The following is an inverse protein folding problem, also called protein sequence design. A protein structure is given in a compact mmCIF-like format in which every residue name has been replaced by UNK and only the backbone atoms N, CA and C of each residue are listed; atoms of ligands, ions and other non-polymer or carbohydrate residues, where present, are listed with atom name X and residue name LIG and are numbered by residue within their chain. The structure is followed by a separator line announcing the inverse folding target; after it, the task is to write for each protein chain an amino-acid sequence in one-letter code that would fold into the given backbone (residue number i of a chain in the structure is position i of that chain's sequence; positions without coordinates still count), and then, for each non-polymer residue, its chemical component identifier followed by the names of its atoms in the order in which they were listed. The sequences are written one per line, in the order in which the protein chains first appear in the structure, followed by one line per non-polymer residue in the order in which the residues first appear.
data_IF_739216924491
#
_entry.id   IF_739216924491
#
_cell.length_a   1.000
_cell.length_b   1.000
_cell.length_c   1.000
_cell.angle_alpha   90.00
_cell.angle_beta   90.00
_cell.angle_gamma   90.00
#
_symmetry.space_group_name_H-M   'P 1'
#
loop_
_entity.id
_entity.type
_entity.pdbx_description
1 polymer ?
#
# COMPACT_ATOMS: atom_id res chain seq x y z
N UNK A 1 1.71 6.55 -14.86
CA UNK A 1 0.81 5.18 -14.27
C UNK A 1 -0.37 5.37 -13.26
N UNK A 2 -1.23 4.64 -13.78
CA UNK A 2 -2.41 4.52 -12.98
C UNK A 2 -2.38 3.28 -11.76
N UNK A 3 -2.71 3.32 -10.57
CA UNK A 3 -3.16 2.51 -9.22
C UNK A 3 -4.08 2.47 -8.84
N UNK A 4 -5.25 1.45 -8.91
CA UNK A 4 -6.08 1.12 -8.43
C UNK A 4 -6.70 -0.17 -6.97
N UNK A 5 -7.30 -0.39 -6.55
CA UNK A 5 -8.00 -1.34 -5.35
C UNK A 5 -8.81 -2.12 -5.86
N UNK A 6 -8.75 -3.80 -5.70
CA UNK A 6 -9.91 -4.28 -5.21
C UNK A 6 -10.56 -4.17 -4.60
N UNK A 7 -11.56 -3.58 -4.18
CA UNK A 7 -12.28 -3.88 -3.06
C UNK A 7 -13.32 -5.48 -2.98
N UNK A 8 -12.31 -6.21 -2.40
CA UNK A 8 -12.44 -7.56 -2.30
C UNK A 8 -13.42 -7.97 -1.03
N UNK A 9 -14.09 -7.08 -0.26
CA UNK A 9 -15.23 -7.01 0.21
C UNK A 9 -16.32 -7.20 -0.37
N UNK A 10 -16.68 -6.42 -1.51
CA UNK A 10 -17.88 -6.54 -2.00
C UNK A 10 -17.85 -7.53 -3.45
N UNK A 11 -17.13 -8.39 -3.23
CA UNK A 11 -16.81 -9.70 -4.00
C UNK A 11 -17.83 -11.13 -3.54
N UNK A 12 -18.85 -11.10 -3.92
CA UNK A 12 -19.58 -12.61 -3.41
C UNK A 12 -19.63 -14.02 -4.38
N UNK A 13 -19.31 -13.60 -5.95
CA UNK A 13 -19.12 -14.82 -6.44
C UNK A 13 -18.13 -14.38 -7.68
N UNK A 14 -17.63 -15.43 -8.35
CA UNK A 14 -16.56 -14.98 -9.76
C UNK A 14 -16.68 -14.22 -10.28
N UNK A 15 -17.98 -13.81 -10.39
CA UNK A 15 -18.51 -12.91 -11.86
C UNK A 15 -18.16 -11.65 -11.39
N UNK A 16 -18.03 -11.13 -9.84
CA UNK A 16 -17.96 -9.74 -9.35
C UNK A 16 -16.45 -9.02 -9.91
N UNK A 17 -15.57 -10.07 -9.99
CA UNK A 17 -14.02 -10.00 -9.80
C UNK A 17 -14.05 -8.68 -11.52
N UNK A 18 -14.43 -9.45 -12.92
CA UNK A 18 -14.70 -8.75 -13.79
C UNK A 18 -15.88 -7.59 -13.87
N UNK A 19 -16.61 -7.57 -13.21
CA UNK A 19 -17.78 -6.17 -12.71
C UNK A 19 -17.41 -4.95 -12.07
N UNK A 20 -16.60 -5.32 -11.19
CA UNK A 20 -15.79 -4.86 -10.41
C UNK A 20 -14.40 -3.84 -11.57
N UNK A 21 -13.86 -4.95 -11.70
CA UNK A 21 -12.26 -4.24 -12.40
C UNK A 21 -12.84 -3.31 -14.00
N UNK A 22 -14.17 -3.78 -14.62
CA UNK A 22 -14.23 -3.28 -15.84
C UNK A 22 -15.15 -1.94 -14.94
N UNK A 23 -15.70 -1.48 -14.11
CA UNK A 23 -16.37 -0.49 -13.37
C UNK A 23 -15.10 0.58 -12.95
N UNK A 24 -14.18 0.03 -12.72
CA UNK A 24 -13.13 0.71 -12.19
C UNK A 24 -12.07 1.85 -13.58
N UNK A 25 -12.00 0.08 -14.32
CA UNK A 25 -11.27 1.47 -15.97
C UNK A 25 -12.29 1.72 -16.70
N UNK A 26 -13.36 1.48 -16.69
CA UNK A 26 -14.34 2.68 -17.26
C UNK A 26 -14.24 4.18 -16.42
N UNK A 27 -14.09 4.29 -14.88
CA UNK A 27 -14.34 5.20 -14.44
C UNK A 27 -12.96 6.05 -14.59
N UNK A 28 -11.59 5.03 -14.70
CA UNK A 28 -10.25 5.75 -15.09
C UNK A 28 -10.40 6.30 -16.73
N UNK A 29 -11.35 5.78 -17.20
CA UNK A 29 -10.91 6.11 -18.92
C UNK A 29 -9.70 5.87 -19.56
N UNK A 30 -9.51 3.85 -19.08
CA UNK A 30 -8.13 3.57 -19.48
C UNK A 30 -8.66 2.01 -19.87
N UNK A 31 -7.66 1.16 -20.56
CA UNK A 31 -7.76 -0.11 -20.73
C UNK A 31 -7.30 -1.15 -19.91
N UNK A 32 -6.37 -0.29 -18.98
CA UNK A 32 -5.39 -1.19 -17.94
C UNK A 32 -5.25 -0.16 -16.78
N UNK A 33 -3.81 -0.59 -15.82
CA UNK A 33 -4.03 -0.44 -14.46
C UNK A 33 -2.19 -0.78 -14.62
N UNK A 34 -1.58 -0.15 -13.89
CA UNK A 34 0.03 -0.39 -13.72
C UNK A 34 0.18 -1.28 -12.86
N UNK A 35 -0.52 -0.69 -11.60
CA UNK A 35 -0.49 -1.38 -10.55
C UNK A 35 -1.83 -1.44 -9.39
N UNK A 36 -2.23 -2.79 -9.54
CA UNK A 36 -3.67 -3.34 -9.08
C UNK A 36 -3.00 -3.49 -7.92
N UNK A 37 -4.35 -3.62 -6.43
CA UNK A 37 -3.86 -4.18 -5.18
C UNK A 37 -5.15 -4.44 -4.60
N UNK A 38 -5.11 -5.66 -3.94
CA UNK A 38 -6.15 -6.24 -3.19
C UNK A 38 -6.32 -5.14 -1.80
N UNK A 39 -7.43 -4.32 -1.75
CA UNK A 39 -7.50 -3.08 -0.92
C UNK A 39 -8.01 -3.80 0.68
N UNK A 40 -6.81 -3.43 1.78
CA UNK A 40 -7.09 -3.79 2.89
C UNK A 40 -7.01 -5.26 3.06
N UNK A 41 -6.10 -6.22 2.48
CA UNK A 41 -5.53 -7.35 2.54
C UNK A 41 -5.39 -7.81 4.48
N UNK A 42 -5.52 -7.99 4.87
CA UNK A 42 -5.44 -8.23 6.37
C UNK A 42 -5.06 -9.29 7.00
N UNK A 43 -5.91 -10.70 6.51
CA UNK A 43 -5.23 -12.02 7.05
C UNK A 43 -5.23 -12.90 5.95
N UNK A 44 -4.71 -14.09 6.14
CA UNK A 44 -4.68 -14.88 5.38
C UNK A 44 -5.90 -15.97 4.81
N UNK A 45 -7.24 -15.79 5.78
CA UNK A 45 -8.34 -16.38 5.42
C UNK A 45 -9.44 -15.52 4.25
N UNK A 46 -9.14 -14.43 4.78
CA UNK A 46 -9.51 -13.47 3.27
C UNK A 46 -9.10 -13.69 1.91
N UNK A 47 -7.65 -13.60 1.58
CA UNK A 47 -7.08 -14.60 0.55
C UNK A 47 -7.72 -15.96 0.46
N UNK A 48 -7.85 -16.95 1.16
CA UNK A 48 -8.34 -18.52 0.91
C UNK A 48 -9.60 -18.09 0.39
N UNK A 49 -10.17 -17.23 0.99
CA UNK A 49 -11.58 -16.81 0.23
C UNK A 49 -11.94 -16.45 -1.11
N UNK A 50 -11.14 -15.21 -1.51
CA UNK A 50 -10.31 -14.93 -3.02
C UNK A 50 -10.22 -16.16 -3.12
N UNK A 51 -9.12 -16.87 -2.83
CA UNK A 51 -9.16 -17.90 -3.82
C UNK A 51 -10.13 -18.56 -4.63
N UNK A 52 -10.75 -19.08 -3.71
CA UNK A 52 -12.30 -19.62 -3.85
C UNK A 52 -13.23 -18.94 -4.64
N UNK A 53 -12.87 -17.53 -5.17
CA UNK A 53 -13.93 -16.75 -6.25
C UNK A 53 -12.78 -17.25 -7.34
N UNK A 54 -11.63 -17.61 -7.40
CA UNK A 54 -10.25 -17.80 -8.50
C UNK A 54 -9.90 -16.62 -8.92
N UNK A 55 -9.50 -16.02 -7.75
CA UNK A 55 -8.74 -14.60 -7.72
C UNK A 55 -7.35 -15.00 -8.67
N UNK A 56 -6.60 -15.82 -8.06
CA UNK A 56 -4.98 -16.58 -8.86
C UNK A 56 -5.13 -16.58 -10.29
N UNK A 57 -6.35 -17.58 -10.42
CA UNK A 57 -6.35 -17.60 -12.27
C UNK A 57 -6.54 -16.06 -12.90
N UNK A 58 -8.05 -15.45 -12.18
CA UNK A 58 -7.96 -14.04 -13.19
C UNK A 58 -7.19 -13.32 -13.39
N UNK A 59 -6.29 -13.25 -11.82
CA UNK A 59 -4.61 -12.26 -11.84
C UNK A 59 -4.10 -12.53 -12.95
N UNK A 60 -3.73 -13.50 -13.33
CA UNK A 60 -3.06 -14.61 -14.28
C UNK A 60 -3.83 -13.98 -15.77
N UNK A 61 -4.53 -14.57 -15.95
CA UNK A 61 -5.08 -13.71 -17.27
C UNK A 61 -5.18 -12.40 -17.11
N UNK A 62 -5.47 -11.63 -16.45
CA UNK A 62 -5.13 -9.79 -16.46
C UNK A 62 -3.93 -9.34 -16.63
N UNK A 63 -2.77 -10.28 -15.80
CA UNK A 63 -1.88 -10.02 -16.44
C UNK A 63 -0.83 -10.58 -17.67
N UNK A 64 -1.52 -11.11 -18.17
CA UNK A 64 -1.47 -12.43 -19.38
C UNK A 64 -2.16 -11.08 -20.74
N UNK A 65 -3.34 -10.86 -20.46
CA UNK A 65 -3.49 -9.62 -20.97
C UNK A 65 -3.31 -8.19 -21.56
N UNK A 66 -2.45 -8.15 -20.87
CA UNK A 66 -1.62 -6.72 -19.85
C UNK A 66 -2.87 -5.71 -19.61
N UNK A 67 -4.00 -6.15 -19.21
CA UNK A 67 -5.02 -5.47 -17.94
C UNK A 67 -4.12 -4.90 -16.85
N UNK A 68 -3.58 -5.89 -16.22
CA UNK A 68 -2.82 -5.48 -15.01
C UNK A 68 -1.17 -5.75 -15.54
N UNK A 69 -0.16 -4.63 -14.72
CA UNK A 69 1.14 -5.04 -15.21
C UNK A 69 1.33 -5.55 -13.41
N UNK A 70 1.06 -4.99 -12.40
CA UNK A 70 2.13 -5.20 -11.28
C UNK A 70 0.63 -5.95 -10.48
N UNK A 71 0.51 -6.73 -9.41
CA UNK A 71 -0.10 -7.42 -8.32
C UNK A 71 0.12 -6.92 -7.09
N UNK A 72 -0.12 -6.34 -6.06
CA UNK A 72 0.21 -6.14 -4.91
C UNK A 72 -0.87 -6.13 -4.05
N UNK A 73 -0.74 -6.06 -2.81
CA UNK A 73 -2.01 -5.86 -1.46
C UNK A 73 -1.54 -4.22 -0.65
N UNK A 74 -2.28 -3.72 0.01
CA UNK A 74 -2.51 -2.98 1.19
C UNK A 74 -2.91 -3.56 2.30
N UNK A 75 -2.21 -3.09 3.27
CA UNK A 75 -2.27 -3.85 4.43
C UNK A 75 -2.31 -3.01 5.37
N UNK A 76 -3.23 -3.59 6.58
CA UNK A 76 -3.27 -2.63 7.97
C UNK A 76 -3.67 -4.05 8.99
N UNK A 77 -2.72 -4.10 9.54
CA UNK A 77 -2.77 -5.50 10.50
C UNK A 77 -1.26 -5.54 11.12
N UNK A 78 -0.75 -6.45 11.95
CA UNK A 78 0.18 -6.34 12.91
C UNK A 78 1.25 -7.49 11.62
N UNK A 79 2.34 -7.29 11.92
CA UNK A 79 3.10 -7.41 11.49
C UNK A 79 3.67 -9.37 10.79
N UNK A 80 3.44 -10.09 12.39
CA UNK A 80 3.16 -11.51 12.09
C UNK A 80 2.23 -11.54 11.04
N UNK A 81 1.26 -11.43 10.66
CA UNK A 81 0.18 -11.61 9.59
C UNK A 81 0.72 -10.92 8.30
N UNK A 82 1.24 -9.87 7.99
CA UNK A 82 2.29 -9.38 7.40
C UNK A 82 2.81 -10.40 6.57
N UNK A 83 3.93 -10.65 7.79
CA UNK A 83 5.00 -11.51 7.00
C UNK A 83 4.06 -12.86 6.86
N UNK A 84 3.21 -13.54 7.01
CA UNK A 84 2.54 -14.74 6.08
C UNK A 84 1.65 -14.26 4.89
N UNK A 85 1.08 -13.26 4.84
CA UNK A 85 0.77 -12.91 3.69
C UNK A 85 1.66 -12.50 2.18
N UNK A 86 2.77 -11.97 2.73
CA UNK A 86 4.31 -12.48 2.28
C UNK A 86 4.43 -13.51 1.07
N UNK A 87 4.20 -14.70 2.04
CA UNK A 87 4.22 -15.99 1.59
C UNK A 87 3.56 -16.51 0.66
N UNK A 88 1.80 -15.90 0.56
CA UNK A 88 0.79 -17.03 0.28
C UNK A 88 0.78 -16.74 -1.42
N UNK A 89 1.30 -16.09 -2.13
CA UNK A 89 1.27 -15.38 -3.20
C UNK A 89 2.47 -15.01 -4.00
N UNK A 90 3.19 -14.37 -5.33
CA UNK A 90 3.67 -14.24 -5.76
C UNK A 90 3.22 -12.73 -5.64
N UNK A 91 3.41 -11.71 -5.06
CA UNK A 91 3.37 -10.64 -5.23
C UNK A 91 4.39 -9.62 -5.87
N UNK A 92 4.11 -8.89 -6.59
CA UNK A 92 4.93 -7.43 -7.13
C UNK A 92 5.32 -6.67 -6.85
N UNK A 93 4.66 -6.03 -5.41
CA UNK A 93 4.87 -5.31 -4.94
C UNK A 93 3.96 -5.14 -3.38
N UNK A 94 4.29 -4.42 -2.57
CA UNK A 94 3.22 -4.26 -1.15
C UNK A 94 3.04 -2.52 -0.44
N UNK A 95 2.29 -2.26 -0.04
CA UNK A 95 1.77 -1.10 0.68
C UNK A 95 1.48 -1.15 1.74
N UNK A 96 1.76 -0.40 2.93
CA UNK A 96 1.87 -0.24 4.40
C UNK A 96 1.86 0.82 5.03
N UNK A 97 1.10 1.26 5.54
CA UNK A 97 1.54 2.53 6.61
C UNK A 97 2.56 2.43 7.58
N UNK A 98 3.88 3.60 7.32
CA UNK A 98 4.37 3.56 7.89
C UNK A 98 5.50 5.43 8.08
N UNK A 99 5.85 5.34 9.12
CA UNK A 99 6.19 6.33 9.01
C UNK A 99 6.85 6.70 10.69
N UNK A 100 7.63 7.32 11.14
CA UNK A 100 8.76 7.56 12.29
C UNK A 100 7.90 7.60 13.49
N UNK A 101 6.72 7.85 13.85
CA UNK A 101 5.61 6.97 14.81
C UNK A 101 5.26 5.91 14.87
N UNK A 102 5.23 5.22 13.67
CA UNK A 102 4.64 3.88 13.54
C UNK A 102 5.41 2.87 12.94
N UNK A 103 6.55 3.21 13.78
CA UNK A 103 8.06 1.78 13.16
C UNK A 103 7.16 0.36 13.84
N UNK A 104 6.74 0.99 15.16
CA UNK A 104 6.44 -0.45 16.09
C UNK A 104 4.84 -1.13 15.71
N UNK A 105 4.17 0.19 14.68
CA UNK A 105 2.70 -0.73 14.53
C UNK A 105 2.29 -1.10 13.17
N UNK A 106 1.44 -1.57 13.42
CA UNK A 106 1.00 -2.46 11.88
C UNK A 106 1.80 -3.19 11.78
N UNK A 107 2.33 -3.51 9.81
CA UNK A 107 3.42 -4.18 9.06
C UNK A 107 4.51 -3.78 10.33
N UNK A 108 5.10 -2.50 10.32
CA UNK A 108 5.89 -1.89 11.26
C UNK A 108 7.13 -2.12 10.24
N UNK A 109 8.44 -1.90 10.71
CA UNK A 109 9.78 -1.83 10.40
C UNK A 109 10.01 -3.47 10.35
N UNK A 110 9.13 -4.44 10.90
CA UNK A 110 9.36 -5.91 10.86
C UNK A 110 9.04 -6.19 9.45
N UNK A 111 8.16 -5.92 9.32
CA UNK A 111 7.01 -6.12 7.81
C UNK A 111 8.04 -5.49 6.84
N UNK A 112 8.42 -4.02 6.61
CA UNK A 112 8.94 -3.06 6.05
C UNK A 112 10.52 -4.41 5.55
N UNK A 113 11.09 -4.59 6.78
CA UNK A 113 12.46 -5.24 6.21
C UNK A 113 12.19 -6.75 5.73
N UNK A 114 10.94 -7.31 6.24
CA UNK A 114 10.75 -8.63 5.77
C UNK A 114 10.57 -8.44 4.39
N UNK A 115 9.95 -7.66 3.73
CA UNK A 115 9.79 -7.52 2.00
C UNK A 115 10.56 -6.92 1.47
N UNK A 116 11.42 -6.29 1.59
CA UNK A 116 12.70 -5.79 1.37
C UNK A 116 13.71 -7.45 1.17
N UNK A 117 13.58 -8.31 2.24
CA UNK A 117 14.44 -9.45 2.14
C UNK A 117 14.15 -9.98 0.85
N UNK A 118 12.54 -10.27 1.00
CA UNK A 118 12.13 -10.89 -0.16
C UNK A 118 12.02 -10.19 -1.51
N UNK A 119 12.85 -8.99 -1.56
CA UNK A 119 13.05 -8.46 -2.87
C UNK A 119 12.07 -7.36 -3.23
N UNK A 120 10.68 -7.33 -2.45
CA UNK A 120 9.82 -6.87 -2.55
C UNK A 120 9.80 -5.48 -3.18
N UNK A 121 9.23 -4.26 -3.65
CA UNK A 121 8.83 -3.10 -3.73
C UNK A 121 7.72 -2.63 -2.51
N UNK A 122 8.08 -1.90 -1.51
CA UNK A 122 7.37 -1.33 -0.52
C UNK A 122 6.72 -0.12 -1.01
N UNK A 123 5.62 0.32 -1.22
CA UNK A 123 5.02 1.80 -1.31
C UNK A 123 4.66 2.14 0.26
N UNK A 124 4.50 3.39 0.79
CA UNK A 124 4.26 3.63 1.82
C UNK A 124 3.03 4.42 1.89
N UNK A 125 2.12 4.24 2.46
CA UNK A 125 0.87 5.22 3.13
C UNK A 125 0.79 6.04 4.44
N UNK A 126 0.24 6.86 4.39
CA UNK A 126 -0.20 7.63 5.30
C UNK A 126 1.35 7.71 6.03
N UNK A 127 2.25 8.33 5.36
CA UNK A 127 3.54 9.07 5.44
C UNK A 127 3.62 10.37 6.46
N UNK A 128 2.13 11.12 6.95
CA UNK A 128 2.27 11.83 7.35
C UNK A 128 0.79 11.91 8.94
N UNK A 129 0.77 10.46 8.61
CA UNK A 129 -0.79 10.36 9.66
C UNK A 129 -2.11 11.38 9.09
N UNK A 130 -2.13 11.42 8.50
CA UNK A 130 -3.49 12.38 7.40
C UNK A 130 -2.70 14.20 7.97
N UNK A 131 -1.79 14.60 7.91
CA UNK A 131 -1.49 15.48 8.40
C UNK A 131 -1.02 15.86 9.91
N UNK A 132 -1.33 14.78 10.68
CA UNK A 132 -0.97 15.02 12.24
C UNK A 132 0.82 15.38 12.00
N UNK A 133 1.83 14.65 11.85
CA UNK A 133 2.71 14.73 11.57
C UNK A 133 3.57 15.88 11.42
N UNK A 134 2.49 16.83 10.93
CA UNK A 134 2.65 18.34 10.53
C UNK A 134 1.92 19.30 11.25
N UNK A 135 1.21 19.01 11.65
CA UNK A 135 0.08 20.26 12.41
C UNK A 135 0.05 20.15 13.64
N UNK A 136 -0.10 18.56 14.49
CA UNK A 136 -0.08 18.33 15.93
C UNK A 136 1.13 17.91 16.30
N UNK A 137 2.57 18.60 16.41
CA UNK A 137 3.72 17.84 16.80
C UNK A 137 3.67 18.42 18.02
N UNK A 138 3.87 17.82 19.39
CA UNK A 138 4.58 18.90 20.09
C UNK A 138 5.62 19.34 20.35
N UNK A 139 5.93 20.49 21.12
CA UNK A 139 6.78 21.39 20.94
C UNK A 139 8.40 20.80 21.10
N UNK A 140 8.27 19.84 21.75
CA UNK A 140 9.90 19.22 22.60
C UNK A 140 10.01 18.60 20.70
N UNK A 141 9.30 18.23 19.84
CA UNK A 141 9.39 17.47 18.53
C UNK A 141 9.85 18.76 17.50
N UNK A 142 8.49 19.93 17.65
CA UNK A 142 8.66 21.29 16.70
C UNK A 142 10.74 21.84 17.42
N UNK A 143 10.80 21.76 18.34
CA UNK A 143 12.41 22.33 18.47
C UNK A 143 13.15 21.43 17.69
N UNK A 144 13.27 19.89 18.07
CA UNK A 144 14.10 19.38 16.73
C UNK A 144 14.35 19.19 15.52
N UNK A 145 13.03 19.42 15.03
CA UNK A 145 12.43 19.63 13.58
C UNK A 145 13.30 20.77 13.09
N UNK A 146 13.16 22.02 14.29
CA UNK A 146 14.20 23.58 13.73
C UNK A 146 15.34 23.20 13.59
N UNK A 147 15.75 22.50 14.35
CA UNK A 147 17.23 22.49 14.09
C UNK A 147 17.82 21.91 13.00
N UNK A 148 17.32 21.45 12.22
CA UNK A 148 17.18 20.85 10.86
C UNK A 148 17.00 21.87 9.53
N UNK A 149 16.67 23.27 9.72
CA UNK A 149 16.31 24.12 8.70
C UNK A 149 15.32 23.40 7.69
N UNK A 150 13.96 22.13 8.01
CA UNK A 150 13.28 21.23 7.09
C UNK A 150 11.73 22.03 8.08
N UNK A 151 11.08 21.94 7.02
CA UNK A 151 9.46 22.21 7.38
C UNK A 151 9.25 20.42 8.18
N UNK A 152 8.35 20.44 9.01
CA UNK A 152 7.32 19.16 9.30
C UNK A 152 7.15 17.75 8.55
N UNK A 153 7.24 18.56 7.00
CA UNK A 153 6.63 17.86 6.15
C UNK A 153 7.60 17.00 5.54
N UNK A 154 8.27 18.06 5.37
CA UNK A 154 9.78 17.56 4.78
C UNK A 154 10.87 16.39 5.91
N UNK A 155 10.93 16.71 6.77
CA UNK A 155 11.73 16.01 7.64
C UNK A 155 10.96 14.48 8.01
N UNK A 156 9.77 14.32 7.85
CA UNK A 156 8.76 13.02 7.90
C UNK A 156 8.92 12.67 6.22
N UNK A 157 8.90 13.39 5.31
CA UNK A 157 9.88 12.73 4.44
C UNK A 157 10.87 12.03 3.51
N UNK A 158 11.61 12.42 4.29
CA UNK A 158 13.68 12.18 4.32
C UNK A 158 13.44 11.75 5.13
N UNK A 159 12.85 11.39 6.55
CA UNK A 159 13.23 10.11 7.40
C UNK A 159 12.86 8.75 6.95
N UNK A 160 11.60 8.84 5.78
CA UNK A 160 11.25 7.61 5.19
C UNK A 160 12.01 7.34 4.26
N UNK A 161 12.45 8.67 3.22
CA UNK A 161 13.90 8.05 2.01
C UNK A 161 14.98 7.57 2.64
N UNK A 162 15.38 7.77 3.70
CA UNK A 162 16.34 7.10 4.41
C UNK A 162 16.52 5.91 5.03
N UNK A 163 15.43 5.10 4.79
CA UNK A 163 15.22 4.14 4.82
C UNK A 163 15.64 3.39 3.11
N UNK A 164 16.59 2.27 3.21
CA UNK A 164 16.76 1.65 1.65
C UNK A 164 15.79 0.76 1.49
N UNK A 165 14.99 0.30 2.14
CA UNK A 165 13.62 -0.50 2.03
C UNK A 165 12.71 -0.17 1.15
N UNK A 166 12.58 1.71 1.60
CA UNK A 166 11.22 1.79 0.96
C UNK A 166 11.61 2.60 -0.34
N UNK A 167 10.38 1.68 -1.29
CA UNK A 167 10.41 2.08 -2.94
C UNK A 167 10.15 3.15 -3.05
N UNK A 168 8.96 4.00 -2.94
CA UNK A 168 7.91 4.63 -2.71
C UNK A 168 7.07 5.29 -1.95
N UNK A 169 6.99 6.62 -1.76
CA UNK A 169 6.21 7.53 -0.58
C UNK A 169 4.77 7.88 -1.39
N UNK A 170 3.95 7.73 -0.64
CA UNK A 170 2.06 8.30 -1.47
C UNK A 170 2.17 9.72 -0.55
N UNK A 171 1.68 10.59 -1.48
CA UNK A 171 0.96 12.05 -0.67
C UNK A 171 -0.32 12.18 -0.67
N UNK A 172 -1.33 12.45 -0.41
CA UNK A 172 -2.95 12.39 0.39
C UNK A 172 -2.69 13.94 -0.26
N UNK A 173 -2.13 14.63 -1.15
CA UNK A 173 -2.75 15.95 -1.48
C UNK A 173 -3.29 16.21 -2.25
N UNK A 174 -4.73 16.92 -2.13
CA UNK A 174 -5.98 17.40 -2.77
C UNK A 174 -6.34 18.50 -2.79
N UNK A 175 -5.49 19.67 -2.18
CA UNK A 175 -5.64 21.08 -2.34
C UNK A 175 -3.88 21.80 -3.14
N UNK A 176 -4.14 22.81 -4.28
CA UNK A 176 -3.10 23.64 -4.38
C UNK A 176 -2.43 24.38 -3.25
N UNK A 177 -3.04 24.25 -2.66
CA UNK A 177 -2.32 24.88 -1.12
C UNK A 177 -1.42 23.98 -0.45
N UNK A 178 -1.07 22.81 -0.19
CA UNK A 178 -0.71 21.31 0.27
C UNK A 178 0.36 21.16 -0.32
#
# INVERSE_FOLDING_TARGET
NIATKLPHYLLKKPEDLDRCFSEELRRLKTDHVDYYLMHMLTDTKTWQRLEGLGIVQWLAEKKASGQIRQVGFSYHGNSDMFCKLLDIYDWDFCQIQYNYLDENSQAGATGLHRAAEKGLPVIIMEPLRGGRLTNTLPASAKKIIARTSLTPAQFAFRWLWDQKEVTCVLSGMNSLDM
#
